data_IF_847427827070
#
_entry.id   IF_847427827070
#
_cell.length_a   1.000
_cell.length_b   1.000
_cell.length_c   1.000
_cell.angle_alpha   90.00
_cell.angle_beta   90.00
_cell.angle_gamma   90.00
#
_symmetry.space_group_name_H-M   'P 1'
#
loop_
_entity.id
_entity.type
_entity.pdbx_description
1 polymer ?
#
# COMPACT_ATOMS: atom_id res chain seq x y z
N UNK A 1 -26.82 -7.21 -8.37
CA UNK A 1 -25.16 -6.71 -8.05
C UNK A 1 -24.68 -5.77 -8.76
N UNK A 2 -24.74 -4.43 -8.75
CA UNK A 2 -24.14 -3.39 -9.65
C UNK A 2 -22.90 -3.68 -9.15
N UNK A 3 -21.25 -3.69 -9.71
CA UNK A 3 -19.78 -3.70 -9.37
C UNK A 3 -20.04 -2.33 -10.28
N UNK A 4 -19.39 -1.35 -8.94
CA UNK A 4 -19.34 -0.18 -9.29
C UNK A 4 -18.37 0.23 -10.22
N UNK A 5 -18.78 0.59 -11.68
CA UNK A 5 -17.48 0.75 -12.84
C UNK A 5 -17.21 1.96 -12.70
N UNK A 6 -16.50 2.06 -11.72
CA UNK A 6 -15.23 3.77 -11.35
C UNK A 6 -14.17 2.72 -10.97
N UNK A 7 -13.20 2.57 -11.43
CA UNK A 7 -11.83 1.95 -11.01
C UNK A 7 -10.74 3.05 -12.40
N UNK A 8 -9.96 3.78 -11.17
CA UNK A 8 -9.03 5.04 -11.67
C UNK A 8 -7.77 3.99 -11.85
N UNK A 9 -7.42 3.77 -13.33
CA UNK A 9 -5.80 3.72 -13.70
C UNK A 9 -5.17 4.43 -13.30
N UNK A 10 -3.91 4.17 -12.30
CA UNK A 10 -2.57 4.97 -11.30
C UNK A 10 -1.49 4.30 -12.58
N UNK A 11 -0.67 5.65 -13.09
CA UNK A 11 0.67 5.04 -13.70
C UNK A 11 1.16 5.18 -13.03
N UNK A 12 2.48 4.03 -13.38
CA UNK A 12 3.57 4.29 -12.84
C UNK A 12 4.46 4.81 -13.03
N UNK A 13 5.18 5.81 -12.13
CA UNK A 13 5.77 7.32 -12.50
C UNK A 13 7.49 6.79 -11.89
N UNK A 14 8.26 7.81 -12.33
CA UNK A 14 9.29 7.75 -11.85
C UNK A 14 9.54 7.88 -10.55
N UNK A 15 8.42 8.72 -9.68
CA UNK A 15 8.53 9.00 -8.06
C UNK A 15 7.86 7.95 -7.44
N UNK A 16 7.43 6.51 -7.96
CA UNK A 16 6.46 5.17 -7.46
C UNK A 16 8.07 4.52 -7.57
N UNK A 17 8.69 4.61 -8.79
CA UNK A 17 9.70 3.55 -8.68
C UNK A 17 10.66 3.58 -7.62
N UNK A 18 11.24 4.96 -7.12
CA UNK A 18 12.51 5.80 -6.60
C UNK A 18 11.82 4.96 -5.25
N UNK A 19 10.26 5.27 -4.78
CA UNK A 19 10.23 4.95 -3.45
C UNK A 19 9.45 3.69 -3.76
N UNK A 20 9.67 2.79 -4.09
CA UNK A 20 9.44 1.61 -4.27
C UNK A 20 11.00 1.14 -4.11
N UNK A 21 11.70 1.56 -4.77
CA UNK A 21 13.41 1.30 -4.71
C UNK A 21 13.64 1.74 -2.88
N UNK A 22 13.16 2.77 -2.54
CA UNK A 22 13.62 3.40 -1.06
C UNK A 22 13.44 1.99 -0.23
N UNK A 23 11.85 1.37 -0.50
CA UNK A 23 11.11 0.56 0.51
C UNK A 23 12.00 -0.84 0.50
N UNK A 24 12.73 -1.60 -0.83
CA UNK A 24 13.67 -2.56 -0.99
C UNK A 24 15.11 -2.26 -0.42
N UNK A 25 15.54 -0.88 -0.65
CA UNK A 25 16.82 -0.42 0.41
C UNK A 25 16.61 -0.49 1.59
N UNK A 26 15.41 -0.29 2.50
CA UNK A 26 15.26 0.18 3.52
C UNK A 26 14.98 -1.57 3.93
N UNK A 27 15.19 -2.56 3.51
CA UNK A 27 14.52 -4.05 3.92
C UNK A 27 13.68 -4.45 4.11
N UNK A 28 12.35 -3.48 3.89
CA UNK A 28 10.88 -3.68 4.15
C UNK A 28 10.45 -5.32 3.26
N UNK A 29 11.09 -5.12 1.98
CA UNK A 29 10.57 -6.87 1.55
C UNK A 29 11.93 -6.83 0.60
N UNK A 30 12.02 -7.64 0.49
CA UNK A 30 12.91 -8.53 -0.84
C UNK A 30 12.78 -8.48 -2.16
N UNK A 31 13.59 -8.28 -2.97
CA UNK A 31 13.67 -7.98 -4.44
C UNK A 31 12.00 -8.92 -4.77
N UNK A 32 12.16 -10.20 -4.41
CA UNK A 32 11.09 -10.84 -4.96
C UNK A 32 9.43 -10.53 -4.58
N UNK A 33 9.52 -9.11 -3.58
CA UNK A 33 8.13 -8.51 -3.70
C UNK A 33 8.37 -7.13 -4.16
N UNK A 34 8.99 -7.33 -5.38
CA UNK A 34 9.25 -6.08 -5.98
C UNK A 34 7.88 -5.43 -6.39
N UNK A 35 7.25 -6.08 -6.61
CA UNK A 35 5.53 -5.69 -7.22
C UNK A 35 4.78 -5.41 -5.95
N UNK A 36 4.88 -5.89 -4.83
CA UNK A 36 4.05 -5.46 -3.65
C UNK A 36 4.40 -4.73 -2.98
N UNK A 37 6.02 -4.10 -3.06
CA UNK A 37 6.34 -2.60 -2.96
C UNK A 37 5.71 -1.57 -3.79
N UNK A 38 6.03 -1.81 -5.27
CA UNK A 38 4.92 -1.16 -6.20
C UNK A 38 3.69 -0.22 -5.68
N UNK A 39 3.06 -1.32 -5.34
CA UNK A 39 1.25 -1.06 -5.28
C UNK A 39 1.45 -0.35 -3.91
N UNK A 40 2.10 -0.45 -2.85
CA UNK A 40 2.28 0.53 -1.86
C UNK A 40 2.74 2.02 -2.20
N UNK A 41 4.43 2.03 -2.79
CA UNK A 41 4.41 3.14 -3.22
C UNK A 41 3.44 3.85 -4.07
N UNK A 42 3.00 2.99 -5.63
CA UNK A 42 1.77 3.80 -5.87
C UNK A 42 0.80 4.11 -5.65
N UNK A 43 0.05 3.15 -4.37
CA UNK A 43 -1.08 4.17 -3.91
C UNK A 43 -0.71 5.34 -2.80
N UNK A 44 0.77 5.25 -2.16
CA UNK A 44 1.11 6.26 -1.65
C UNK A 44 1.21 7.65 -2.60
N UNK A 45 1.73 7.43 -3.26
CA UNK A 45 1.81 8.80 -4.37
C UNK A 45 0.77 9.33 -4.98
N UNK A 46 -0.41 8.15 -5.33
CA UNK A 46 -1.35 8.85 -5.47
C UNK A 46 -2.81 9.44 -4.45
N UNK A 47 -1.80 9.09 -3.31
CA UNK A 47 -2.38 9.84 -2.23
C UNK A 47 -3.66 8.50 -1.70
N UNK A 48 -3.86 7.57 -1.86
CA UNK A 48 -4.66 6.81 -1.67
C UNK A 48 -5.35 6.59 0.31
N UNK A 49 -6.61 6.81 0.59
CA UNK A 49 -6.28 6.88 2.31
C UNK A 49 -5.84 5.50 3.17
N UNK A 50 -6.39 4.40 2.05
CA UNK A 50 -6.53 3.16 2.65
C UNK A 50 -6.05 2.34 1.39
N UNK A 51 -5.52 1.57 1.83
CA UNK A 51 -5.05 -0.29 1.22
C UNK A 51 -5.78 -1.06 1.92
N UNK A 52 -6.76 -1.65 0.91
CA UNK A 52 -7.69 -3.11 1.46
C UNK A 52 -6.84 -4.47 0.83
N UNK A 53 -6.10 -5.24 1.67
CA UNK A 53 -5.56 -6.65 0.78
C UNK A 53 -5.64 -7.80 1.75
N UNK A 54 -5.22 -8.57 0.88
CA UNK A 54 -5.27 -9.96 1.58
C UNK A 54 -4.06 -10.93 1.33
N UNK A 55 -2.88 -9.53 0.99
CA UNK A 55 -1.77 -10.23 1.15
C UNK A 55 -0.88 -10.11 2.39
N UNK A 56 -1.35 -10.59 3.44
CA UNK A 56 -0.88 -10.18 4.77
C UNK A 56 0.92 -11.00 5.45
N UNK A 57 1.53 -11.45 3.83
CA UNK A 57 2.81 -11.55 4.18
C UNK A 57 3.27 -10.55 3.91
N UNK A 58 3.04 -9.53 2.72
CA UNK A 58 4.17 -8.64 2.35
C UNK A 58 3.23 -7.39 2.63
N UNK A 59 2.11 -7.12 2.87
CA UNK A 59 1.35 -5.79 2.43
C UNK A 59 0.79 -5.65 3.60
N UNK A 60 -0.44 -6.34 4.48
CA UNK A 60 -0.54 -6.24 5.61
C UNK A 60 -0.64 -7.07 6.86
N UNK A 61 0.79 -6.55 7.27
CA UNK A 61 1.65 -7.36 7.93
C UNK A 61 2.45 -5.97 9.02
N UNK A 62 1.98 -6.46 10.32
CA UNK A 62 2.27 -5.49 11.13
C UNK A 62 3.31 -4.61 12.02
N UNK A 63 4.39 -5.56 11.08
CA UNK A 63 5.55 -4.75 11.01
C UNK A 63 6.46 -3.72 10.34
N UNK A 64 5.68 -4.72 9.40
CA UNK A 64 6.06 -3.99 7.62
C UNK A 64 5.61 -2.43 7.42
N UNK A 65 4.09 -2.22 8.08
CA UNK A 65 3.10 -0.51 7.94
C UNK A 65 4.28 0.08 8.49
N UNK A 66 4.78 -0.06 9.58
CA UNK A 66 4.96 0.83 10.60
C UNK A 66 6.44 1.57 9.56
N UNK A 67 7.11 0.72 8.80
CA UNK A 67 7.92 0.57 8.37
C UNK A 67 8.16 1.34 7.03
N UNK A 68 7.27 0.68 6.34
CA UNK A 68 7.07 1.57 4.85
C UNK A 68 6.25 3.27 5.04
N UNK A 69 5.65 3.45 6.13
CA UNK A 69 4.98 4.75 6.68
C UNK A 69 6.12 5.71 7.17
N UNK A 70 7.40 5.23 7.86
CA UNK A 70 8.43 6.28 8.01
C UNK A 70 9.34 6.01 6.83
N UNK A 71 9.53 5.43 5.97
CA UNK A 71 10.06 5.46 4.71
C UNK A 71 9.25 6.89 3.74
N UNK A 72 7.82 6.89 3.75
CA UNK A 72 6.78 7.96 3.53
C UNK A 72 7.30 9.30 4.10
N UNK A 73 7.38 8.53 5.20
CA UNK A 73 7.63 9.93 6.33
C UNK A 73 8.90 10.89 5.88
N UNK A 74 10.09 10.01 5.53
CA UNK A 74 11.51 10.52 4.86
C UNK A 74 11.64 10.51 4.18
N UNK A 75 10.41 10.66 2.81
CA UNK A 75 10.60 11.05 1.70
C UNK A 75 9.51 12.35 1.43
N UNK A 76 9.26 12.71 2.39
CA UNK A 76 8.21 13.82 2.25
C UNK A 76 6.43 13.10 2.05
N UNK A 77 6.17 11.82 1.96
CA UNK A 77 4.91 11.57 1.55
C UNK A 77 3.91 11.18 2.83
N UNK A 78 2.95 11.40 3.01
CA UNK A 78 1.79 10.77 3.32
C UNK A 78 1.70 9.04 4.30
N UNK A 79 1.51 9.40 5.36
CA UNK A 79 1.44 7.65 5.84
C UNK A 79 0.39 7.21 4.60
N UNK A 80 0.08 6.21 4.41
CA UNK A 80 -0.79 4.95 3.98
C UNK A 80 -1.37 4.34 5.04
N UNK A 81 -2.99 4.04 4.93
CA UNK A 81 -3.38 3.32 6.59
C UNK A 81 -3.36 1.65 5.43
N UNK A 82 -3.33 0.68 5.88
CA UNK A 82 -3.55 -0.38 5.59
C UNK A 82 -4.22 -1.93 6.36
N UNK A 83 -5.27 -2.20 5.72
CA UNK A 83 -6.21 -2.73 6.13
C UNK A 83 -6.74 -4.41 5.53
N UNK A 84 -7.04 -5.38 6.38
CA UNK A 84 -7.16 -6.38 5.90
C UNK A 84 -8.94 -6.32 5.57
N UNK A 85 -9.40 -6.95 4.40
CA UNK A 85 -11.02 -6.97 4.39
C UNK A 85 -11.92 -6.61 5.62
N UNK A 86 -11.54 -7.72 6.33
CA UNK A 86 -12.14 -8.21 7.65
C UNK A 86 -11.93 -6.88 8.79
N UNK A 87 -11.15 -5.89 8.37
CA UNK A 87 -11.00 -5.14 9.58
C UNK A 87 -11.81 -3.78 8.88
N UNK A 88 -12.36 -3.98 7.53
CA UNK A 88 -12.75 -2.81 7.02
C UNK A 88 -14.49 -3.36 6.90
N UNK A 89 -14.69 -3.70 7.19
CA UNK A 89 -16.38 -4.00 7.14
C UNK A 89 -17.41 -4.36 8.29
N UNK A 90 -18.20 -3.90 8.44
CA UNK A 90 -18.98 -3.94 9.37
C UNK A 90 -19.92 -4.46 8.84
N UNK A 91 -20.91 -5.05 10.15
CA UNK A 91 -21.62 -5.64 9.68
C UNK A 91 -22.75 -4.71 10.38
N UNK A 92 -24.31 -4.50 9.59
CA UNK A 92 -24.84 -4.00 10.63
C UNK A 92 -25.89 -4.91 11.36
N UNK A 93 -26.15 -5.01 12.79
CA UNK A 93 -26.87 -6.09 13.41
C UNK A 93 -28.23 -6.28 12.64
N UNK A 94 -28.72 -7.00 12.28
CA UNK A 94 -30.43 -7.44 11.42
C UNK A 94 -30.92 -7.78 13.07
#
# INVERSE_FOLDING_TARGET
MRFVSTSELAEISPAVLDLRDAYLSAGIVTPKSTDDATHVALATISQCEIIVSWNFKHIVHFQKIPKYNAVNALHGYRSINIYSPSEVISYEES
#
